data_IF_156424061902
#
_entry.id   IF_156424061902
#
_cell.length_a   1.000
_cell.length_b   1.000
_cell.length_c   1.000
_cell.angle_alpha   90.00
_cell.angle_beta   90.00
_cell.angle_gamma   90.00
#
_symmetry.space_group_name_H-M   'P 1'
#
loop_
_entity.id
_entity.type
_entity.pdbx_description
1 polymer ?
#
# COMPACT_ATOMS: atom_id res chain seq x y z
N UNK A 1 12.60 -1.23 12.36
CA UNK A 1 11.41 -1.47 11.52
C UNK A 1 10.84 -0.27 11.11
N UNK A 2 10.55 0.27 10.15
CA UNK A 2 9.38 1.46 9.36
C UNK A 2 8.32 1.65 10.64
N UNK A 3 8.14 2.75 11.33
CA UNK A 3 6.66 2.92 11.28
C UNK A 3 5.74 2.46 10.42
N UNK A 4 4.92 1.84 10.43
CA UNK A 4 3.75 1.62 9.47
C UNK A 4 2.62 1.89 10.28
N UNK A 5 1.61 3.08 9.76
CA UNK A 5 0.90 3.41 10.01
C UNK A 5 -0.77 2.68 10.05
N UNK A 6 -1.50 1.80 11.03
CA UNK A 6 -2.56 1.37 10.94
C UNK A 6 -3.81 2.51 10.44
N UNK A 7 -4.73 1.94 9.82
CA UNK A 7 -6.05 2.83 8.94
C UNK A 7 -7.18 1.82 8.73
N UNK A 8 -8.29 2.36 9.18
CA UNK A 8 -9.17 1.57 9.28
C UNK A 8 -9.80 1.96 7.61
N UNK A 9 -9.67 1.03 6.74
CA UNK A 9 -10.26 1.47 5.09
C UNK A 9 -11.79 0.86 5.20
N UNK A 10 -12.73 1.68 4.69
CA UNK A 10 -13.49 1.71 4.25
C UNK A 10 -13.41 1.25 2.66
N UNK A 11 -13.98 0.14 2.72
CA UNK A 11 -13.47 -0.49 0.93
C UNK A 11 -15.12 -1.33 0.27
N UNK A 12 -15.18 -1.15 -0.87
CA UNK A 12 -16.29 -1.94 -1.28
C UNK A 12 -15.65 -3.46 -1.10
N UNK A 13 -16.59 -4.42 -0.82
CA UNK A 13 -16.23 -5.83 -0.46
C UNK A 13 -15.79 -6.28 -1.74
N UNK A 14 -16.44 -6.09 -3.23
CA UNK A 14 -15.56 -6.99 -4.09
C UNK A 14 -14.76 -6.29 -4.79
N UNK A 15 -14.52 -5.54 -4.89
CA UNK A 15 -13.10 -4.52 -4.51
C UNK A 15 -11.83 -4.95 -3.72
N UNK A 16 -12.24 -5.13 -2.44
CA UNK A 16 -11.46 -6.16 -1.67
C UNK A 16 -11.07 -7.40 -2.16
N UNK A 17 -12.24 -7.97 -2.60
CA UNK A 17 -11.71 -9.46 -3.47
C UNK A 17 -10.87 -9.84 -4.47
N UNK A 18 -10.89 -8.95 -4.97
CA UNK A 18 -10.23 -8.71 -6.39
C UNK A 18 -9.28 -8.45 -5.55
N UNK A 19 -8.41 -7.32 -5.06
CA UNK A 19 -7.40 -7.19 -4.51
C UNK A 19 -6.82 -8.58 -3.83
N UNK A 20 -7.62 -8.94 -3.23
CA UNK A 20 -6.98 -10.79 -2.53
C UNK A 20 -6.60 -11.28 -3.24
N UNK A 21 -7.62 -11.71 -4.57
CA UNK A 21 -6.89 -12.63 -5.45
C UNK A 21 -5.24 -12.24 -6.00
N UNK A 22 -5.89 -10.82 -6.28
CA UNK A 22 -4.47 -10.33 -7.43
C UNK A 22 -3.02 -10.30 -6.04
N UNK A 23 -3.36 -10.04 -4.54
CA UNK A 23 -2.18 -10.45 -3.81
C UNK A 23 -2.18 -11.77 -3.66
N UNK A 24 -2.82 -12.97 -3.89
CA UNK A 24 -2.62 -14.04 -3.66
C UNK A 24 -1.72 -14.68 -4.97
N UNK A 25 -2.06 -14.35 -6.53
CA UNK A 25 -1.52 -14.63 -7.54
C UNK A 25 -0.38 -14.00 -7.36
N UNK A 26 0.47 -13.04 -6.73
CA UNK A 26 1.46 -12.66 -6.71
C UNK A 26 1.98 -12.83 -5.28
N UNK A 27 1.84 -13.78 -4.86
CA UNK A 27 2.27 -14.58 -3.40
C UNK A 27 2.90 -13.19 -2.71
N UNK A 28 1.79 -12.29 -2.05
CA UNK A 28 1.79 -11.24 -1.78
C UNK A 28 1.01 -11.04 -0.60
N UNK A 29 1.17 -10.29 0.53
CA UNK A 29 0.59 -9.98 1.87
C UNK A 29 -0.71 -8.88 1.11
N UNK A 30 -2.01 -9.02 1.65
CA UNK A 30 -2.73 -7.93 0.96
C UNK A 30 -2.41 -6.85 1.41
N UNK A 31 -2.01 -6.46 2.34
CA UNK A 31 -1.67 -5.39 2.75
C UNK A 31 -0.42 -4.95 2.31
N UNK A 32 0.68 -5.66 1.69
CA UNK A 32 1.47 -4.96 1.10
C UNK A 32 1.39 -4.93 -0.72
N UNK A 33 0.08 -5.63 -1.01
CA UNK A 33 -0.74 -5.41 -2.58
C UNK A 33 -0.88 -3.96 -2.10
N UNK A 34 -1.70 -3.60 -1.62
CA UNK A 34 -2.25 -2.33 -1.02
C UNK A 34 -1.36 -1.26 -1.21
N UNK A 35 -0.28 -1.46 -0.44
CA UNK A 35 0.84 -0.41 -0.55
C UNK A 35 1.33 -0.47 -1.83
N UNK A 36 1.23 -1.65 -2.70
CA UNK A 36 1.95 -1.44 -3.98
C UNK A 36 1.20 -0.65 -5.06
N UNK A 37 -0.19 -1.02 -5.29
CA UNK A 37 -1.41 -0.36 -5.45
C UNK A 37 -1.47 0.85 -5.55
N UNK A 38 -1.49 1.43 -3.99
CA UNK A 38 -1.13 3.11 -3.93
C UNK A 38 -0.10 3.46 -4.55
N UNK A 39 0.93 2.92 -4.78
CA UNK A 39 2.50 3.38 -4.81
C UNK A 39 2.60 3.58 -6.07
N UNK A 40 2.23 3.03 -6.78
CA UNK A 40 1.82 2.76 -7.99
C UNK A 40 0.92 3.48 -8.68
N UNK A 41 -0.55 3.93 -7.84
CA UNK A 41 -0.85 4.73 -8.42
C UNK A 41 -0.58 6.47 -8.13
N UNK A 42 0.47 6.69 -7.30
CA UNK A 42 0.94 7.96 -6.88
C UNK A 42 1.83 8.08 -8.02
N UNK A 43 2.62 7.28 -8.70
CA UNK A 43 3.75 7.16 -9.59
C UNK A 43 3.24 7.31 -10.64
N UNK A 44 2.01 7.35 -11.55
CA UNK A 44 1.18 7.42 -12.60
C UNK A 44 0.58 9.00 -12.45
N UNK A 45 0.90 9.95 -11.33
CA UNK A 45 0.38 11.04 -10.71
C UNK A 45 2.17 12.06 -11.12
N UNK A 46 2.92 11.42 -10.85
CA UNK A 46 4.46 11.64 -10.79
C UNK A 46 4.59 11.99 -9.27
N UNK A 47 3.79 11.23 -8.63
CA UNK A 47 4.28 11.69 -7.24
C UNK A 47 4.73 10.36 -6.37
N UNK A 48 6.05 11.05 -6.00
CA UNK A 48 7.12 10.24 -4.95
C UNK A 48 6.79 10.17 -4.09
N UNK A 49 6.53 9.21 -2.87
CA UNK A 49 6.48 9.22 -1.47
C UNK A 49 8.53 9.51 -1.72
N UNK A 50 8.47 10.55 -0.52
CA UNK A 50 10.24 10.53 -0.52
C UNK A 50 10.35 9.61 0.54
N UNK A 51 11.52 8.85 0.41
CA UNK A 51 12.01 8.22 1.52
C UNK A 51 12.11 8.90 2.70
N UNK A 52 12.61 10.58 2.66
CA UNK A 52 12.74 11.07 3.81
C UNK A 52 12.21 11.04 4.98
N UNK A 53 10.87 10.52 4.81
CA UNK A 53 9.84 9.75 6.01
C UNK A 53 10.78 9.42 7.12
N UNK A 54 12.06 8.52 6.52
CA UNK A 54 12.88 7.64 7.41
C UNK A 54 14.07 8.72 8.40
N UNK A 55 13.50 9.81 8.50
CA UNK A 55 14.53 10.68 9.80
C UNK A 55 14.18 9.99 10.93
N UNK A 56 14.81 9.13 11.63
CA UNK A 56 14.62 9.38 13.04
C UNK A 56 14.97 10.87 13.27
N UNK A 57 13.68 11.60 14.06
CA UNK A 57 13.99 12.84 14.93
C UNK A 57 14.21 12.22 15.86
N UNK A 58 15.44 12.81 16.31
CA UNK A 58 16.47 12.38 17.25
C UNK A 58 15.76 11.77 18.56
#
# INVERSE_FOLDING_TARGET
MAQRKAYLLRVDPELWSEIERLAQAQLRSVNGQVEYLLREALAKRGIQPSAAARKPRK
#
